data_IF_182231678983
#
_entry.id   IF_182231678983
#
_cell.length_a   1.000
_cell.length_b   1.000
_cell.length_c   1.000
_cell.angle_alpha   90.00
_cell.angle_beta   90.00
_cell.angle_gamma   90.00
#
_symmetry.space_group_name_H-M   'P 1'
#
loop_
_entity.id
_entity.type
_entity.pdbx_description
1 polymer ?
#
# COMPACT_ATOMS: atom_id res chain seq x y z
N UNK A 1 1.72 6.63 23.67
CA UNK A 1 1.99 5.93 22.78
C UNK A 1 3.42 6.61 22.27
N UNK A 2 4.21 6.46 21.98
CA UNK A 2 5.64 7.55 21.56
C UNK A 2 5.13 7.78 20.09
N UNK A 3 5.73 9.22 19.56
CA UNK A 3 5.52 9.69 18.14
C UNK A 3 5.85 8.73 17.50
N UNK A 4 7.24 7.73 17.44
CA UNK A 4 7.25 7.01 16.69
C UNK A 4 6.48 6.19 16.52
N UNK A 5 5.98 5.09 17.04
CA UNK A 5 5.19 4.29 17.26
C UNK A 5 3.94 5.31 16.40
N UNK A 6 3.44 6.01 16.75
CA UNK A 6 2.33 6.55 15.67
C UNK A 6 2.66 6.72 14.15
N UNK A 7 3.96 7.72 13.84
CA UNK A 7 4.64 7.35 12.62
C UNK A 7 4.64 6.35 11.93
N UNK A 8 5.45 5.12 12.60
CA UNK A 8 5.23 4.07 12.27
C UNK A 8 4.34 3.06 11.55
N UNK A 9 2.85 3.45 12.68
CA UNK A 9 1.53 2.92 12.11
C UNK A 9 1.04 3.41 10.84
N UNK A 10 0.83 5.06 11.46
CA UNK A 10 0.37 5.63 9.99
C UNK A 10 1.05 5.13 8.62
N UNK A 11 1.80 4.76 8.74
CA UNK A 11 2.88 5.01 7.65
C UNK A 11 2.62 3.60 7.01
N UNK A 12 2.40 2.45 7.71
CA UNK A 12 2.32 0.98 7.45
C UNK A 12 1.07 0.75 7.02
N UNK A 13 -0.18 1.96 7.33
CA UNK A 13 -1.60 1.85 7.11
C UNK A 13 -1.62 2.19 5.97
N UNK A 14 -0.93 3.33 5.47
CA UNK A 14 -0.91 4.18 4.43
C UNK A 14 -0.29 2.97 3.18
N UNK A 15 0.47 2.78 3.34
CA UNK A 15 0.82 1.55 2.23
C UNK A 15 -0.37 0.63 2.11
N UNK A 16 -0.65 -0.53 3.07
CA UNK A 16 -1.21 -1.25 3.29
C UNK A 16 -2.54 -0.72 1.93
N UNK A 17 -2.82 0.52 2.54
CA UNK A 17 -4.62 1.03 1.48
C UNK A 17 -3.78 1.14 0.62
N UNK A 18 -2.48 1.82 -0.06
CA UNK A 18 -2.32 2.52 -1.46
C UNK A 18 -2.21 1.21 -2.40
N UNK A 19 -1.19 -0.12 -1.66
CA UNK A 19 -1.47 -1.47 -1.92
C UNK A 19 -2.84 -1.92 -2.69
N UNK A 20 -3.51 -1.89 -1.61
CA UNK A 20 -5.12 -2.25 -1.98
C UNK A 20 -6.01 -1.35 -2.48
N UNK A 21 -5.38 0.30 -2.73
CA UNK A 21 -6.14 0.76 -4.02
C UNK A 21 -5.79 0.61 -5.14
N UNK A 22 -4.69 0.57 -5.37
CA UNK A 22 -3.83 0.04 -6.68
C UNK A 22 -4.34 -1.23 -6.97
N UNK A 23 -4.35 -2.30 -6.41
CA UNK A 23 -5.47 -3.37 -6.29
C UNK A 23 -6.78 -3.18 -7.09
N UNK A 24 -7.49 -2.56 -6.77
CA UNK A 24 -9.05 -1.97 -6.53
C UNK A 24 -9.01 -1.53 -7.96
N UNK A 25 -8.08 -0.32 -8.24
CA UNK A 25 -8.16 0.47 -9.71
C UNK A 25 -7.75 -0.98 -10.88
N UNK A 26 -6.72 -1.51 -10.75
CA UNK A 26 -6.45 -2.55 -11.13
C UNK A 26 -8.04 -3.56 -11.88
N UNK A 27 -8.42 -3.92 -10.74
CA UNK A 27 -9.78 -4.49 -10.98
C UNK A 27 -10.87 -3.84 -11.31
N UNK A 28 -10.48 -2.34 -11.20
CA UNK A 28 -11.80 -1.66 -11.67
C UNK A 28 -11.16 -1.77 -13.43
N UNK A 29 -10.40 -1.59 -14.24
CA UNK A 29 -9.90 -1.34 -15.58
C UNK A 29 -10.15 -3.00 -16.04
N UNK A 30 -10.24 -4.02 -15.15
CA UNK A 30 -10.31 -5.10 -15.53
C UNK A 30 -11.63 -5.71 -15.74
N UNK A 31 -12.82 -4.88 -14.93
CA UNK A 31 -14.22 -4.88 -14.95
C UNK A 31 -14.46 -4.32 -16.31
N UNK A 32 -13.86 -2.91 -16.59
CA UNK A 32 -14.27 -2.60 -17.69
C UNK A 32 -13.91 -3.22 -19.22
N UNK A 33 -12.60 -3.95 -18.99
CA UNK A 33 -12.33 -5.08 -20.40
C UNK A 33 -13.17 -5.93 -20.43
N UNK A 34 -13.94 -6.73 -18.94
CA UNK A 34 -15.21 -7.47 -19.21
C UNK A 34 -16.22 -7.21 -19.77
N UNK A 35 -16.50 -6.08 -20.49
CA UNK A 35 -17.62 -5.78 -21.22
C UNK A 35 -17.39 -6.67 -22.51
N UNK A 36 -16.37 -6.61 -23.32
CA UNK A 36 -16.00 -7.73 -24.51
C UNK A 36 -16.63 -8.68 -24.29
N UNK A 37 -17.14 -9.52 -22.88
CA UNK A 37 -17.75 -10.71 -23.36
C UNK A 37 -19.11 -10.78 -23.13
N UNK A 38 -20.03 -9.47 -22.83
CA UNK A 38 -21.05 -9.10 -22.94
C UNK A 38 -22.25 -9.19 -24.10
N UNK A 39 -21.56 -8.81 -25.20
CA UNK A 39 -21.89 -9.49 -26.65
C UNK A 39 -22.74 -8.18 -26.59
N UNK A 40 -22.18 -6.80 -26.49
CA UNK A 40 -23.39 -5.59 -26.61
C UNK A 40 -23.18 -5.38 -27.60
N UNK A 41 -24.25 -4.12 -28.09
CA UNK A 41 -24.23 -3.72 -29.75
C UNK A 41 -22.82 -2.60 -29.52
N UNK A 42 -22.31 -2.74 -30.94
CA UNK A 42 -21.23 -1.78 -31.10
C UNK A 42 -21.22 -0.20 -31.02
N UNK A 43 -22.21 0.32 -31.34
CA UNK A 43 -22.68 1.42 -31.07
C UNK A 43 -23.02 1.78 -29.40
N UNK A 44 -23.76 0.86 -28.42
CA UNK A 44 -23.88 1.21 -27.14
C UNK A 44 -22.58 1.02 -27.07
N UNK A 45 -21.83 0.18 -27.47
CA UNK A 45 -19.93 0.35 -26.36
C UNK A 45 -19.27 1.28 -26.51
N UNK A 46 -19.41 2.29 -27.78
CA UNK A 46 -19.08 3.05 -28.05
C UNK A 46 -19.42 4.67 -27.27
N UNK A 47 -20.55 4.48 -26.94
CA UNK A 47 -21.60 5.08 -26.27
C UNK A 47 -21.18 5.18 -24.80
N UNK A 48 -20.99 4.27 -24.37
CA UNK A 48 -20.68 3.72 -22.97
C UNK A 48 -19.43 4.34 -22.34
N UNK A 49 -18.31 3.92 -23.49
CA UNK A 49 -16.73 4.14 -23.26
C UNK A 49 -16.54 5.43 -23.64
N UNK A 50 -17.72 6.56 -24.64
CA UNK A 50 -17.17 7.82 -24.72
C UNK A 50 -18.14 8.85 -22.89
N UNK A 51 -19.03 7.94 -22.04
CA UNK A 51 -19.46 8.24 -21.04
C UNK A 51 -18.79 8.31 -19.70
N UNK A 52 -17.94 6.81 -19.80
CA UNK A 52 -17.02 6.67 -18.85
C UNK A 52 -15.78 7.49 -19.17
N UNK A 53 -15.05 7.45 -20.25
CA UNK A 53 -13.65 7.91 -20.22
C UNK A 53 -14.00 9.64 -20.99
N UNK A 54 -14.80 10.59 -20.49
CA UNK A 54 -14.22 11.86 -21.11
C UNK A 54 -12.73 12.38 -20.55
N UNK A 55 -12.18 13.25 -21.49
CA UNK A 55 -10.71 13.18 -21.81
C UNK A 55 -10.04 13.42 -20.18
N UNK A 56 -10.98 14.46 -19.32
CA UNK A 56 -10.90 14.51 -18.50
C UNK A 56 -10.52 13.89 -17.19
N UNK A 57 -11.46 12.86 -17.58
CA UNK A 57 -11.06 11.64 -16.51
C UNK A 57 -9.98 10.66 -16.55
N UNK A 58 -9.80 10.46 -17.65
CA UNK A 58 -8.24 9.47 -18.43
C UNK A 58 -7.42 10.57 -17.64
N UNK A 59 -7.16 11.90 -17.77
CA UNK A 59 -6.14 12.72 -16.81
C UNK A 59 -5.95 12.44 -15.30
N UNK A 60 -7.27 12.11 -14.09
CA UNK A 60 -7.30 11.71 -13.29
C UNK A 60 -6.76 10.55 -12.91
N UNK A 61 -7.55 9.56 -13.48
CA UNK A 61 -6.93 7.91 -13.46
C UNK A 61 -5.45 8.21 -13.98
N UNK A 62 -4.81 8.80 -15.00
CA UNK A 62 -3.46 8.67 -15.25
C UNK A 62 -2.82 9.52 -13.86
N UNK A 63 -3.21 10.04 -13.12
CA UNK A 63 -2.44 10.92 -12.20
C UNK A 63 -2.59 9.60 -10.78
N UNK A 64 -3.68 9.33 -10.72
CA UNK A 64 -3.72 8.23 -9.67
C UNK A 64 -2.53 7.09 -9.64
N UNK A 65 -2.93 6.84 -10.74
CA UNK A 65 -2.45 5.71 -11.52
C UNK A 65 -0.22 5.91 -11.44
N UNK A 66 -0.56 7.03 -11.44
CA UNK A 66 1.15 7.56 -10.99
C UNK A 66 1.41 7.75 -9.46
N UNK A 67 0.59 8.37 -8.57
CA UNK A 67 0.75 9.03 -7.61
C UNK A 67 0.41 7.97 -6.44
N UNK A 68 -0.27 7.05 -6.57
CA UNK A 68 -0.95 5.93 -5.91
C UNK A 68 0.87 5.08 -5.51
N UNK A 69 1.51 4.52 -6.60
CA UNK A 69 2.61 3.67 -6.44
C UNK A 69 3.76 4.68 -5.89
N UNK A 70 4.15 5.76 -6.11
CA UNK A 70 4.69 7.08 -5.53
C UNK A 70 4.62 7.21 -4.04
N UNK A 71 3.15 6.98 -3.57
CA UNK A 71 3.07 6.99 -2.15
C UNK A 71 3.20 5.83 -1.76
N UNK A 72 3.10 4.33 -2.11
CA UNK A 72 3.86 3.21 -1.77
C UNK A 72 5.29 3.43 -1.18
N UNK A 73 6.04 3.91 -2.29
CA UNK A 73 7.54 3.70 -2.35
C UNK A 73 7.90 4.81 -1.31
N UNK A 74 7.15 6.31 -1.28
CA UNK A 74 7.24 6.95 0.01
C UNK A 74 7.01 6.24 1.27
N UNK A 75 6.25 5.89 1.23
CA UNK A 75 5.64 4.79 2.54
C UNK A 75 7.05 3.69 3.11
N UNK A 76 7.12 2.94 2.37
CA UNK A 76 8.50 2.08 2.14
C UNK A 76 9.70 2.80 2.26
N UNK A 77 10.05 3.76 2.34
CA UNK A 77 10.76 4.65 2.21
C UNK A 77 10.91 5.30 4.23
N UNK A 78 10.30 5.98 4.13
CA UNK A 78 9.94 6.09 5.72
C UNK A 78 10.13 5.03 6.71
N UNK A 79 9.47 4.12 6.15
CA UNK A 79 9.65 2.96 7.18
C UNK A 79 10.78 1.84 7.23
N UNK A 80 11.29 2.40 6.12
CA UNK A 80 12.61 1.56 6.04
C UNK A 80 13.59 2.89 7.43
N UNK A 81 13.99 4.06 6.82
CA UNK A 81 14.32 4.70 7.71
C UNK A 81 14.13 4.11 9.07
N UNK A 82 12.62 4.45 9.61
CA UNK A 82 11.80 4.20 10.66
C UNK A 82 12.58 2.93 11.61
N UNK A 83 12.89 1.92 10.87
CA UNK A 83 13.37 0.41 11.04
C UNK A 83 15.04 0.78 11.39
N UNK A 84 15.19 1.40 10.89
CA UNK A 84 17.01 1.52 11.02
C UNK A 84 17.17 2.32 12.53
N UNK A 85 16.48 3.39 12.91
CA UNK A 85 16.46 3.66 14.53
C UNK A 85 16.26 2.63 15.34
N UNK A 86 15.11 1.75 15.35
CA UNK A 86 14.60 0.97 16.37
C UNK A 86 15.91 -0.44 16.09
N UNK A 87 16.46 -0.78 15.10
CA UNK A 87 17.58 -1.79 15.01
C UNK A 87 18.47 -0.66 14.28
N UNK A 88 19.52 -0.37 15.00
CA UNK A 88 20.68 0.57 14.52
C UNK A 88 21.51 -1.53 13.58
N UNK A 89 21.43 -1.22 12.60
CA UNK A 89 21.27 -2.57 11.58
C UNK A 89 22.76 -2.50 12.18
N UNK A 90 23.74 -3.18 12.28
CA UNK A 90 24.95 -3.49 12.89
C UNK A 90 26.22 -2.54 13.64
N UNK A 91 25.73 -2.06 14.78
CA UNK A 91 26.85 -2.10 15.75
C UNK A 91 27.63 -3.69 15.62
N UNK A 92 27.66 -4.30 14.53
CA UNK A 92 28.18 -5.54 14.55
C UNK A 92 29.58 -5.17 15.63
N UNK A 93 29.53 -6.29 16.95
CA UNK A 93 31.15 -5.81 17.59
C UNK A 93 32.11 -5.97 16.53
N UNK A 94 32.28 -4.71 16.96
CA UNK A 94 33.57 -4.38 16.65
C UNK A 94 34.45 -5.52 17.98
N UNK A 95 34.65 -6.31 17.35
CA UNK A 95 35.42 -7.42 18.02
C UNK A 95 36.91 -6.49 18.47
N UNK A 96 37.14 -6.44 19.42
CA UNK A 96 38.36 -5.33 19.92
C UNK A 96 39.14 -6.46 19.08
N UNK A 97 39.93 -5.51 18.33
CA UNK A 97 40.87 -6.32 17.69
C UNK A 97 41.96 -6.34 18.43
N UNK A 98 42.23 -6.80 19.39
CA UNK A 98 43.11 -6.42 20.61
C UNK A 98 43.22 -8.16 21.31
N UNK A 99 42.64 -8.97 20.38
CA UNK A 99 43.06 -10.37 21.25
C UNK A 99 44.53 -10.75 20.17
N UNK A 100 45.40 -10.98 20.95
CA UNK A 100 46.98 -11.15 20.04
C UNK A 100 46.82 -12.76 19.65
N UNK A 101 46.76 -12.54 18.40
CA UNK A 101 47.04 -13.50 17.03
C UNK A 101 48.06 -14.43 17.56
N UNK A 102 47.92 -15.59 18.35
CA UNK A 102 49.22 -16.55 18.49
C UNK A 102 48.20 -17.84 17.86
N UNK A 103 49.07 -17.95 16.18
CA UNK A 103 48.91 -18.83 15.71
C UNK A 103 49.68 -19.70 16.28
N UNK A 104 48.49 -21.15 16.10
CA UNK A 104 48.65 -22.61 16.24
C UNK A 104 48.17 -23.32 14.98
N UNK A 105 48.91 -23.52 13.95
CA UNK A 105 48.67 -24.32 13.32
C UNK A 105 48.55 -25.80 13.74
N UNK A 106 47.29 -26.43 13.75
CA UNK A 106 47.16 -27.86 13.75
C UNK A 106 46.51 -28.13 12.35
N UNK A 107 47.35 -29.05 11.42
CA UNK A 107 46.95 -29.60 10.53
C UNK A 107 46.35 -30.87 10.73
N UNK A 108 45.09 -31.54 9.96
CA UNK A 108 44.62 -32.53 9.58
C UNK A 108 43.39 -33.07 10.46
N UNK A 109 42.39 -33.33 9.90
CA UNK A 109 41.73 -34.95 9.26
C UNK A 109 40.39 -34.58 8.12
N UNK A 110 40.90 -35.35 7.87
CA UNK A 110 40.50 -36.13 6.69
C UNK A 110 39.42 -37.07 6.99
N UNK A 111 38.24 -37.03 6.54
CA UNK A 111 37.20 -38.36 6.44
C UNK A 111 35.98 -37.99 6.02
N UNK A 112 35.95 -38.66 5.03
CA UNK A 112 35.30 -39.55 3.83
C UNK A 112 33.71 -39.36 4.27
N UNK A 113 32.64 -39.47 3.75
CA UNK A 113 31.79 -40.58 3.25
C UNK A 113 30.45 -40.28 4.79
N UNK A 114 28.89 -40.23 4.79
CA UNK A 114 28.26 -41.51 4.22
C UNK A 114 26.90 -40.59 3.97
N UNK A 115 26.14 -41.00 2.95
CA UNK A 115 25.08 -40.70 2.36
C UNK A 115 24.02 -41.33 3.31
N UNK A 116 23.32 -40.99 3.96
CA UNK A 116 21.75 -41.33 4.44
C UNK A 116 20.54 -40.55 4.59
N UNK A 117 19.95 -40.85 3.72
CA UNK A 117 18.28 -40.50 3.86
C UNK A 117 17.61 -40.94 4.94
N UNK A 118 16.65 -40.44 5.63
CA UNK A 118 15.79 -40.93 6.50
C UNK A 118 14.97 -39.88 7.25
N UNK A 119 13.48 -39.60 7.02
CA UNK A 119 12.74 -38.88 7.86
C UNK A 119 12.18 -39.57 9.18
N UNK A 120 11.12 -39.60 9.53
CA UNK A 120 10.95 -38.12 10.62
C UNK A 120 10.44 -38.77 12.04
N UNK A 121 10.24 -38.04 13.15
CA UNK A 121 9.69 -38.19 14.20
C UNK A 121 10.06 -37.77 15.48
N UNK A 122 9.00 -36.88 16.32
CA UNK A 122 8.80 -36.72 17.78
C UNK A 122 10.17 -36.83 19.40
N UNK A 123 10.16 -36.23 19.87
CA UNK A 123 9.80 -35.68 20.77
C UNK A 123 10.14 -34.95 21.90
N UNK A 124 9.45 -34.68 22.95
CA UNK A 124 9.90 -33.04 23.76
C UNK A 124 10.70 -33.71 24.86
N UNK A 125 10.96 -32.64 25.68
CA UNK A 125 11.91 -33.16 26.97
C UNK A 125 12.71 -33.56 27.22
N UNK A 126 13.83 -32.56 27.39
CA UNK A 126 15.34 -32.81 28.62
C UNK A 126 15.20 -31.78 29.57
N UNK A 127 14.93 -31.99 30.62
CA UNK A 127 14.93 -31.04 31.85
C UNK A 127 16.22 -31.34 32.58
N UNK A 128 16.97 -29.87 33.08
CA UNK A 128 18.43 -30.47 33.73
C UNK A 128 19.38 -30.42 33.91
N UNK A 129 20.22 -29.35 33.40
CA UNK A 129 21.17 -29.31 34.34
C UNK A 129 22.10 -27.58 34.60
N UNK A 130 21.98 -28.04 36.34
CA UNK A 130 22.71 -26.91 36.88
C UNK A 130 24.84 -26.74 36.19
N UNK A 131 24.92 -25.83 36.12
CA UNK A 131 26.07 -26.07 36.37
C UNK A 131 26.44 -24.49 37.33
N UNK A 132 26.82 -24.51 38.59
CA UNK A 132 27.51 -23.78 39.16
C UNK A 132 29.17 -23.61 39.01
N UNK A 133 29.07 -22.00 37.94
CA UNK A 133 30.34 -22.08 37.92
C UNK A 133 31.10 -21.00 38.76
N UNK A 134 31.76 -21.02 39.68
CA UNK A 134 32.62 -20.14 40.52
C UNK A 134 33.07 -18.93 39.93
N UNK A 135 33.11 -17.95 40.52
CA UNK A 135 33.50 -16.90 39.80
C UNK A 135 35.11 -16.43 39.91
N UNK A 136 36.16 -16.49 39.84
CA UNK A 136 37.46 -15.66 39.43
C UNK A 136 37.31 -14.73 39.54
N UNK A 137 37.42 -14.26 41.32
CA UNK A 137 37.12 -13.00 41.62
C UNK A 137 38.86 -11.85 41.11
N UNK A 138 38.80 -11.27 40.53
CA UNK A 138 39.99 -10.54 39.80
C UNK A 138 40.12 -8.94 41.01
N UNK A 139 41.70 -8.93 41.23
CA UNK A 139 41.83 -7.68 41.89
C UNK A 139 41.31 -6.05 41.68
N UNK A 140 40.91 -5.43 42.15
CA UNK A 140 40.32 -4.20 42.15
C UNK A 140 41.40 -3.35 41.98
N UNK A 141 41.65 -3.40 40.31
CA UNK A 141 42.77 -2.12 39.71
C UNK A 141 41.38 -0.50 39.89
N UNK A 142 41.92 -0.20 40.98
CA UNK A 142 41.38 1.74 41.03
C UNK A 142 42.21 2.68 39.95
N UNK A 143 41.89 2.46 38.73
CA UNK A 143 41.97 3.18 37.80
C UNK A 143 41.23 4.29 37.51
N UNK A 144 41.64 5.27 38.20
CA UNK A 144 40.89 6.87 38.09
C UNK A 144 40.05 7.23 36.72
N UNK A 145 38.76 6.98 36.06
CA UNK A 145 38.85 6.92 34.88
C UNK A 145 38.14 8.12 34.86
N UNK A 146 38.56 8.94 33.57
CA UNK A 146 38.49 10.19 33.15
C UNK A 146 37.18 10.55 33.02
N UNK A 147 36.80 11.81 33.77
CA UNK A 147 35.20 12.16 33.65
C UNK A 147 34.58 11.76 32.56
N UNK A 148 34.11 10.98 32.12
CA UNK A 148 33.28 10.76 30.45
C UNK A 148 31.83 11.25 31.17
N UNK A 149 32.30 12.62 30.31
CA UNK A 149 31.29 13.54 29.83
C UNK A 149 30.13 12.57 29.13
N UNK A 150 29.33 12.19 30.10
CA UNK A 150 27.80 11.35 29.48
C UNK A 150 27.44 12.00 27.86
N UNK A 151 27.49 11.92 27.05
CA UNK A 151 26.78 12.13 25.78
C UNK A 151 25.88 12.84 26.34
N UNK A 152 25.13 13.77 26.31
CA UNK A 152 24.02 14.21 26.53
C UNK A 152 23.32 14.05 25.29
N UNK A 153 23.15 13.58 24.07
CA UNK A 153 22.60 12.96 23.31
C UNK A 153 21.75 12.55 23.26
N UNK A 154 20.41 13.55 23.59
CA UNK A 154 19.16 12.99 23.90
C UNK A 154 19.07 11.82 22.41
N UNK A 155 18.40 11.11 22.15
CA UNK A 155 18.29 10.16 21.16
C UNK A 155 17.49 10.96 20.54
N UNK A 156 17.81 11.53 19.35
CA UNK A 156 17.03 12.45 18.43
C UNK A 156 16.39 11.35 17.81
N UNK A 157 14.61 11.03 17.76
CA UNK A 157 13.99 10.59 17.70
C UNK A 157 13.09 11.53 16.62
N UNK A 158 13.69 12.62 16.00
CA UNK A 158 12.94 13.16 14.73
C UNK A 158 13.06 12.52 13.56
N UNK A 159 12.20 12.40 13.11
CA UNK A 159 12.43 12.01 11.50
C UNK A 159 13.65 12.72 10.82
N UNK A 160 14.22 12.14 9.85
CA UNK A 160 15.20 13.20 9.03
C UNK A 160 14.71 14.35 8.29
N UNK A 161 13.58 13.88 7.87
CA UNK A 161 12.87 15.15 6.76
C UNK A 161 11.87 16.17 7.77
N UNK A 162 12.61 15.87 8.99
CA UNK A 162 11.96 16.88 10.61
C UNK A 162 12.62 17.39 11.40
N UNK A 163 14.29 16.77 10.98
CA UNK A 163 15.26 17.32 11.70
C UNK A 163 15.23 18.84 11.41
N UNK A 164 15.83 19.45 12.95
CA UNK A 164 15.82 20.74 13.06
C UNK A 164 17.17 21.71 11.83
N UNK A 165 17.83 21.07 11.25
CA UNK A 165 18.77 21.33 10.82
C UNK A 165 18.56 21.08 8.82
N UNK A 166 17.66 20.32 8.69
CA UNK A 166 16.86 20.28 7.27
C UNK A 166 16.36 22.20 6.61
N UNK A 167 17.04 22.31 5.55
CA UNK A 167 16.41 23.32 4.51
C UNK A 167 14.83 23.53 4.63
N UNK A 168 13.91 24.47 5.55
CA UNK A 168 12.52 24.73 5.46
C UNK A 168 12.27 24.32 3.90
N UNK A 169 12.62 24.63 2.49
CA UNK A 169 11.63 23.74 1.53
C UNK A 169 11.39 22.05 1.74
N UNK A 170 12.12 21.59 2.39
CA UNK A 170 12.04 20.17 2.67
C UNK A 170 11.17 19.51 3.64
N UNK A 171 10.47 20.53 4.26
CA UNK A 171 9.23 20.15 5.16
C UNK A 171 8.26 20.55 4.38
N UNK A 172 8.15 21.62 3.74
CA UNK A 172 6.99 22.32 2.67
C UNK A 172 6.59 20.71 1.87
N UNK A 173 7.20 20.45 1.36
CA UNK A 173 7.75 20.04 0.25
C UNK A 173 6.38 18.11 0.10
N UNK A 174 6.75 17.80 1.29
CA UNK A 174 5.79 16.35 1.80
C UNK A 174 4.41 16.86 2.23
N UNK A 175 4.37 17.99 2.37
CA UNK A 175 2.87 18.50 3.00
C UNK A 175 2.87 18.81 1.93
N UNK A 176 3.08 19.70 0.64
CA UNK A 176 2.45 19.73 -0.60
C UNK A 176 2.09 18.46 -1.21
N UNK A 177 3.21 17.82 -1.21
CA UNK A 177 2.66 15.96 -1.87
C UNK A 177 0.98 15.96 -1.12
N UNK A 178 1.02 15.51 0.16
CA UNK A 178 -0.22 15.48 1.14
C UNK A 178 -1.29 15.79 0.27
N UNK A 179 -1.15 17.39 0.71
CA UNK A 179 -2.87 18.14 -0.03
C UNK A 179 -2.80 18.00 -1.38
N UNK A 180 -1.81 17.57 -2.34
CA UNK A 180 -2.03 17.18 -3.87
C UNK A 180 -2.82 15.85 -4.22
N UNK A 181 -2.33 14.92 -3.44
CA UNK A 181 -2.85 13.59 -2.77
C UNK A 181 -4.33 13.57 -2.68
N UNK A 182 -4.70 14.34 -1.67
CA UNK A 182 -6.05 14.59 -0.76
C UNK A 182 -7.06 15.18 -1.94
N UNK A 183 -6.68 15.98 -2.30
CA UNK A 183 -7.03 16.99 -3.65
C UNK A 183 -7.59 15.94 -4.46
N UNK A 184 -6.43 15.29 -5.72
CA UNK A 184 -6.74 14.30 -6.35
C UNK A 184 -7.81 13.17 -6.05
N UNK A 185 -7.91 12.47 -4.48
CA UNK A 185 -8.77 11.28 -4.23
C UNK A 185 -10.59 11.93 -3.93
N UNK A 186 -9.85 13.12 -3.02
CA UNK A 186 -11.39 13.62 -3.21
C UNK A 186 -11.81 14.21 -4.92
N UNK A 187 -11.04 14.42 -5.02
CA UNK A 187 -11.95 14.78 -6.32
C UNK A 187 -12.17 13.93 -7.39
N UNK A 188 -11.59 12.53 -7.59
CA UNK A 188 -12.14 11.38 -7.99
C UNK A 188 -13.16 10.78 -7.10
N UNK A 189 -13.25 10.59 -5.87
CA UNK A 189 -14.39 10.19 -5.30
C UNK A 189 -15.30 11.33 -5.74
N UNK A 190 -15.51 12.16 -6.20
CA UNK A 190 -16.56 13.30 -6.45
C UNK A 190 -16.96 12.71 -7.74
N UNK A 191 -16.25 12.47 -8.42
CA UNK A 191 -16.25 12.29 -9.66
C UNK A 191 -16.63 11.28 -10.31
N UNK A 192 -16.66 10.24 -9.15
CA UNK A 192 -17.45 9.10 -9.16
C UNK A 192 -19.11 9.29 -8.64
N UNK A 193 -19.19 9.77 -8.03
CA UNK A 193 -20.86 10.18 -7.30
C UNK A 193 -21.48 10.91 -7.94
N UNK A 194 -20.74 11.84 -8.65
CA UNK A 194 -21.86 12.72 -9.83
C UNK A 194 -21.92 11.80 -11.06
N UNK A 195 -21.06 10.42 -11.48
CA UNK A 195 -21.54 9.90 -12.46
C UNK A 195 -22.56 8.72 -12.40
N UNK A 196 -22.94 8.51 -11.34
CA UNK A 196 -24.01 7.84 -11.21
C UNK A 196 -25.00 7.25 -11.18
N UNK A 197 -25.76 8.63 -11.19
CA UNK A 197 -27.30 8.76 -11.96
C UNK A 197 -26.90 8.44 -13.54
N UNK A 198 -25.95 9.06 -13.95
CA UNK A 198 -25.85 9.14 -15.51
C UNK A 198 -25.88 7.70 -16.13
N UNK A 199 -24.58 6.91 -15.35
CA UNK A 199 -24.24 5.84 -16.06
C UNK A 199 -25.41 4.87 -15.83
N UNK A 200 -26.48 5.05 -14.38
CA UNK A 200 -27.73 3.97 -14.48
C UNK A 200 -28.84 4.46 -15.47
N UNK A 201 -29.31 5.79 -15.58
CA UNK A 201 -29.65 6.07 -16.39
C UNK A 201 -29.57 5.26 -17.99
N UNK A 202 -27.71 5.11 -18.32
CA UNK A 202 -27.86 4.70 -19.90
C UNK A 202 -28.35 3.18 -19.98
N UNK A 203 -28.69 2.53 -18.94
CA UNK A 203 -29.76 1.30 -19.52
C UNK A 203 -31.06 1.41 -20.17
N UNK A 204 -31.82 2.58 -19.42
CA UNK A 204 -32.56 3.14 -19.95
C UNK A 204 -33.24 3.59 -21.23
N UNK A 205 -31.95 3.82 -21.71
CA UNK A 205 -31.63 3.99 -23.23
C UNK A 205 -32.05 3.35 -24.23
N UNK A 206 -33.57 3.99 -25.28
CA UNK A 206 -33.95 3.55 -26.01
C UNK A 206 -33.49 4.36 -27.63
N UNK A 207 -33.16 3.32 -28.46
CA UNK A 207 -33.00 4.62 -29.65
C UNK A 207 -33.49 4.45 -30.37
N UNK A 208 -33.23 6.19 -31.03
CA UNK A 208 -34.13 7.20 -31.57
C UNK A 208 -34.60 6.59 -32.92
N UNK A 209 -35.44 5.57 -33.24
CA UNK A 209 -35.44 4.89 -34.45
C UNK A 209 -36.73 4.25 -34.45
N UNK A 210 -36.99 3.28 -36.03
CA UNK A 210 -37.63 2.40 -36.31
C UNK A 210 -37.76 0.88 -35.58
N UNK A 211 -36.15 0.68 -35.40
CA UNK A 211 -35.64 -0.10 -34.84
C UNK A 211 -36.52 -1.31 -34.06
N UNK A 212 -37.15 -2.30 -34.13
CA UNK A 212 -38.09 -2.89 -33.61
C UNK A 212 -37.88 -3.26 -32.20
N UNK A 213 -38.27 -2.86 -31.11
CA UNK A 213 -37.91 -3.31 -30.01
C UNK A 213 -37.33 -4.80 -29.81
N UNK A 214 -37.70 -5.13 -30.60
CA UNK A 214 -37.78 -7.14 -30.73
C UNK A 214 -36.17 -7.51 -30.77
N UNK A 215 -35.39 -6.17 -31.41
CA UNK A 215 -33.57 -6.62 -30.93
C UNK A 215 -33.38 -6.71 -29.87
N UNK A 216 -33.70 -5.57 -28.86
CA UNK A 216 -33.56 -5.72 -27.66
C UNK A 216 -33.84 -6.93 -26.48
N UNK A 217 -34.93 -6.99 -26.45
CA UNK A 217 -35.63 -8.32 -25.95
C UNK A 217 -34.94 -9.69 -26.14
N UNK A 218 -34.50 -9.99 -27.24
CA UNK A 218 -33.85 -11.02 -27.71
C UNK A 218 -32.61 -11.36 -28.78
N UNK A 219 -31.64 -11.24 -28.27
CA UNK A 219 -30.07 -11.22 -29.34
C UNK A 219 -30.37 -12.13 -30.65
N UNK A 220 -30.66 -11.56 -31.92
CA UNK A 220 -30.54 -12.22 -32.87
C UNK A 220 -29.29 -13.42 -32.51
N UNK A 221 -29.70 -14.58 -32.67
CA UNK A 221 -28.78 -15.48 -32.68
C UNK A 221 -27.87 -15.05 -33.57
N UNK A 222 -26.87 -14.79 -33.61
CA UNK A 222 -25.94 -14.54 -34.75
C UNK A 222 -25.18 -15.62 -35.32
N UNK A 223 -25.13 -16.40 -34.39
CA UNK A 223 -24.35 -17.71 -34.28
C UNK A 223 -25.31 -18.95 -35.60
N UNK A 224 -26.52 -18.38 -35.98
CA UNK A 224 -27.03 -18.70 -37.51
C UNK A 224 -26.94 -18.25 -38.29
N UNK A 225 -25.83 -17.71 -38.70
CA UNK A 225 -25.07 -17.14 -40.03
C UNK A 225 -23.64 -17.74 -40.24
N UNK A 226 -22.95 -18.59 -39.38
CA UNK A 226 -22.09 -19.19 -39.25
C UNK A 226 -22.16 -20.87 -39.57
N UNK A 227 -23.51 -21.04 -40.02
CA UNK A 227 -23.38 -22.64 -40.53
C UNK A 227 -23.14 -23.86 -39.42
N UNK A 228 -23.52 -23.38 -37.98
CA UNK A 228 -23.23 -24.07 -36.95
C UNK A 228 -24.15 -25.28 -37.37
N UNK A 229 -23.49 -26.91 -37.26
CA UNK A 229 -24.34 -28.13 -37.34
C UNK A 229 -24.81 -28.24 -36.00
N UNK A 230 -26.30 -28.56 -36.46
CA UNK A 230 -27.26 -29.05 -35.72
C UNK A 230 -26.93 -30.02 -34.92
N UNK A 231 -26.17 -29.61 -34.00
CA UNK A 231 -26.11 -30.98 -32.70
C UNK A 231 -27.47 -31.60 -32.26
N UNK A 232 -27.83 -32.40 -32.87
CA UNK A 232 -29.00 -33.28 -32.85
C UNK A 232 -28.78 -33.87 -31.55
N UNK A 233 -29.24 -33.94 -30.13
CA UNK A 233 -29.48 -34.44 -28.81
C UNK A 233 -28.68 -34.13 -27.55
N UNK A 234 -28.04 -32.64 -27.76
CA UNK A 234 -27.77 -31.87 -25.91
C UNK A 234 -28.98 -31.52 -25.59
N UNK A 235 -29.39 -31.98 -24.42
CA UNK A 235 -29.73 -31.08 -23.60
C UNK A 235 -30.21 -29.47 -23.45
N UNK A 236 -31.36 -29.61 -24.36
CA UNK A 236 -32.06 -27.41 -23.81
C UNK A 236 -31.38 -27.07 -22.63
N UNK A 237 -30.05 -26.92 -22.51
CA UNK A 237 -30.10 -25.78 -21.54
C UNK A 237 -30.35 -24.30 -21.79
N UNK A 238 -31.56 -24.53 -21.41
CA UNK A 238 -32.23 -23.14 -21.17
C UNK A 238 -31.42 -21.83 -20.43
N UNK A 239 -30.66 -22.04 -21.48
CA UNK A 239 -29.58 -20.05 -21.37
C UNK A 239 -30.83 -19.55 -21.77
N UNK A 240 -31.53 -19.02 -21.14
CA UNK A 240 -32.69 -17.71 -20.84
C UNK A 240 -31.51 -16.88 -21.60
N UNK A 241 -32.11 -16.19 -22.98
CA UNK A 241 -31.74 -15.34 -23.66
C UNK A 241 -31.75 -14.05 -22.78
N UNK A 242 -30.55 -13.69 -22.31
CA UNK A 242 -30.60 -12.52 -21.04
C UNK A 242 -30.54 -11.48 -21.96
N UNK A 243 -31.83 -10.48 -21.88
CA UNK A 243 -32.11 -9.06 -22.76
C UNK A 243 -30.61 -8.14 -22.23
N UNK A 244 -30.59 -7.14 -23.72
CA UNK A 244 -29.19 -6.53 -23.64
C UNK A 244 -29.44 -5.51 -22.35
N UNK A 245 -30.72 -5.15 -21.84
CA UNK A 245 -30.73 -4.42 -20.98
C UNK A 245 -30.35 -5.04 -19.64
N UNK A 246 -30.63 -6.86 -19.33
CA UNK A 246 -30.15 -7.40 -18.28
C UNK A 246 -28.84 -7.26 -18.25
N UNK A 247 -28.35 -7.43 -19.23
CA UNK A 247 -26.72 -7.15 -19.30
C UNK A 247 -25.92 -5.83 -19.37
N UNK A 248 -26.97 -4.87 -19.54
CA UNK A 248 -26.54 -3.55 -19.00
C UNK A 248 -26.49 -3.30 -17.52
N UNK A 249 -27.32 -3.59 -16.95
CA UNK A 249 -27.84 -3.74 -15.63
C UNK A 249 -26.44 -4.08 -14.80
N UNK A 250 -26.45 -5.33 -15.06
CA UNK A 250 -25.44 -6.09 -14.40
C UNK A 250 -23.87 -5.71 -14.93
N UNK A 251 -23.51 -5.12 -16.22
CA UNK A 251 -22.17 -4.43 -15.91
C UNK A 251 -22.42 -3.57 -15.37
N UNK A 252 -23.41 -2.49 -14.99
CA UNK A 252 -23.68 -1.21 -14.55
C UNK A 252 -23.17 -1.77 -12.90
N UNK A 253 -23.95 -2.84 -12.47
CA UNK A 253 -23.60 -2.84 -10.87
C UNK A 253 -22.59 -3.86 -10.77
N UNK A 254 -21.78 -4.21 -11.61
CA UNK A 254 -20.18 -4.54 -11.41
C UNK A 254 -19.87 -3.54 -11.06
N UNK A 255 -19.71 -2.91 -12.52
CA UNK A 255 -18.70 -1.44 -12.24
C UNK A 255 -19.21 -0.90 -11.10
N UNK A 256 -20.14 -0.48 -10.66
CA UNK A 256 -20.57 -0.08 -9.09
C UNK A 256 -19.78 -0.53 -7.98
N UNK A 257 -19.88 -2.08 -7.94
CA UNK A 257 -19.55 -2.16 -6.85
C UNK A 257 -17.94 -2.14 -7.02
N UNK A 258 -16.83 -2.36 -7.87
CA UNK A 258 -15.84 -2.02 -8.06
C UNK A 258 -15.61 -0.87 -7.86
N UNK A 259 -15.86 0.23 -8.17
CA UNK A 259 -16.10 1.60 -8.37
C UNK A 259 -16.39 1.90 -6.76
N UNK A 260 -17.27 1.61 -6.07
CA UNK A 260 -17.11 1.58 -4.65
C UNK A 260 -16.39 1.13 -3.69
N UNK A 261 -15.32 0.19 -3.86
CA UNK A 261 -14.73 -0.74 -3.08
C UNK A 261 -13.54 0.46 -3.45
N UNK A 262 -13.30 0.56 -4.52
CA UNK A 262 -12.24 2.22 -5.08
C UNK A 262 -12.37 3.32 -4.17
N UNK A 263 -13.34 4.26 -4.28
CA UNK A 263 -13.63 5.00 -3.31
C UNK A 263 -13.95 4.96 -1.98
N UNK A 264 -14.04 3.63 -1.30
CA UNK A 264 -13.99 3.46 0.03
C UNK A 264 -12.61 3.50 0.46
N UNK A 265 -11.76 2.76 -0.36
CA UNK A 265 -10.25 2.78 -0.66
C UNK A 265 -9.66 4.42 -0.65
N UNK A 266 -9.91 5.39 -1.44
CA UNK A 266 -9.74 6.59 -1.27
C UNK A 266 -10.21 7.34 -0.31
N UNK A 267 -11.16 7.36 0.54
CA UNK A 267 -11.28 8.05 1.94
C UNK A 267 -10.98 7.63 2.89
N UNK A 268 -9.98 6.71 2.85
CA UNK A 268 -9.53 5.96 4.06
C UNK A 268 -8.02 6.63 3.87
N UNK A 269 -7.49 6.64 2.69
CA UNK A 269 -6.36 7.33 2.13
C UNK A 269 -6.07 9.07 2.62
N UNK A 270 -7.00 9.42 2.39
CA UNK A 270 -7.63 10.75 2.35
C UNK A 270 -7.74 11.00 4.29
N UNK A 271 -8.37 9.91 4.67
CA UNK A 271 -8.34 10.41 6.03
C UNK A 271 -6.53 10.08 6.78
N UNK A 272 -5.66 9.27 6.28
CA UNK A 272 -4.50 8.92 6.78
C UNK A 272 -3.79 10.16 6.74
N UNK A 273 -3.78 10.38 5.40
CA UNK A 273 -3.05 11.60 5.01
C UNK A 273 -3.44 12.95 5.52
N UNK A 274 -4.80 13.11 6.07
CA UNK A 274 -5.24 14.41 6.74
C UNK A 274 -4.27 14.30 8.27
N UNK A 275 -4.50 12.80 8.74
CA UNK A 275 -3.74 12.52 10.00
C UNK A 275 -2.43 13.35 10.01
N UNK A 276 -1.65 12.60 9.08
CA UNK A 276 -0.50 13.23 8.98
C UNK A 276 -0.19 14.71 8.50
N UNK A 277 -0.82 15.16 8.06
CA UNK A 277 -0.77 16.63 8.26
C UNK A 277 -1.62 17.39 9.16
N UNK A 278 -1.53 16.80 9.65
CA UNK A 278 -2.32 17.36 11.54
C UNK A 278 -1.33 16.82 12.00
N UNK A 279 -0.89 16.13 12.11
CA UNK A 279 0.60 15.72 13.32
C UNK A 279 1.71 16.81 12.85
N UNK A 280 2.31 16.89 11.46
CA UNK A 280 3.17 17.86 11.31
C UNK A 280 2.90 19.25 11.71
N UNK A 281 1.81 19.54 11.17
CA UNK A 281 1.05 21.02 11.40
C UNK A 281 1.28 21.01 13.19
N UNK A 282 0.41 19.87 14.29
CA UNK A 282 1.10 20.20 15.39
C UNK A 282 2.31 20.28 15.92
N UNK A 283 3.31 19.47 15.38
CA UNK A 283 4.95 19.72 15.59
C UNK A 283 5.09 21.23 15.48
N UNK A 284 4.92 21.45 14.19
CA UNK A 284 5.36 22.88 13.93
C UNK A 284 5.09 23.76 14.72
N UNK A 285 3.56 23.84 15.07
CA UNK A 285 3.48 24.70 16.48
C UNK A 285 3.74 24.24 17.33
N UNK A 286 4.11 23.14 17.51
CA UNK A 286 4.69 23.01 19.57
C UNK A 286 6.28 23.16 19.32
N UNK A 287 6.74 23.41 18.25
CA UNK A 287 8.42 24.07 17.73
C UNK A 287 8.42 25.43 18.30
N UNK A 288 7.56 26.00 17.70
CA UNK A 288 7.64 27.71 17.67
C UNK A 288 6.91 28.12 18.95
N UNK A 289 6.53 27.27 19.83
CA UNK A 289 6.16 27.25 21.03
C UNK A 289 7.03 26.74 22.34
N UNK A 290 8.00 26.41 21.91
CA UNK A 290 9.10 26.02 22.95
C UNK A 290 10.80 26.89 22.72
N UNK A 291 10.97 27.46 21.57
CA UNK A 291 11.22 28.69 21.33
C UNK A 291 10.91 29.93 22.08
N UNK A 292 10.04 30.31 22.07
CA UNK A 292 9.30 31.23 22.99
C UNK A 292 10.23 31.37 24.75
N UNK A 293 9.88 30.09 24.96
CA UNK A 293 9.93 29.57 26.27
C UNK A 293 11.51 29.68 26.99
N UNK A 294 12.43 30.07 25.78
CA UNK A 294 14.21 29.98 26.11
C UNK A 294 14.43 31.44 25.65
N UNK A 295 13.95 32.63 24.74
CA UNK A 295 14.49 33.29 24.64
C UNK A 295 13.83 34.68 26.31
N UNK A 296 12.60 34.48 26.72
CA UNK A 296 12.02 34.93 27.85
C UNK A 296 13.11 34.54 28.91
N UNK A 297 13.78 33.59 29.30
CA UNK A 297 14.65 33.05 30.21
C UNK A 297 15.87 33.46 30.24
N UNK A 298 16.53 34.11 28.95
CA UNK A 298 17.79 34.37 28.90
C UNK A 298 17.97 36.24 29.15
N UNK A 299 17.69 36.89 29.20
CA UNK A 299 16.78 38.26 30.26
C UNK A 299 17.48 38.42 31.42
N UNK A 300 18.87 38.09 31.75
CA UNK A 300 19.83 39.28 33.09
C UNK A 300 21.16 39.08 33.19
#
# INVERSE_FOLDING_TARGET
MSLLTTHILLYTLILITSLLVLLMMLWHISTAHLIDDYDMPQEWYEDFLAAQFPGWRIGIWALLFFMIPLNCVHALLCLDFYAGHLFPRGQGDVIPSDLPTSCSSRSNESSTATLATGRPDRNPYSSAQHRNSSLPQYPNATTSAPAHKTPTEFPQTYHPLLSPDLPRPLHILPSLYDVTLILLLVFHVAAFLLQLPSNLASCDWTPPGPIPYSFYSNPPRWNARLGGQKQDGGVESGSRDVSVRDRCVRINIDNWISGGFDVAGCFILVALHGCVLVCRVWECVRRRRGVKGLEDMGGD
#
